data_IF_943632113470
#
_entry.id   IF_943632113470
#
_cell.length_a   1.000
_cell.length_b   1.000
_cell.length_c   1.000
_cell.angle_alpha   90.00
_cell.angle_beta   90.00
_cell.angle_gamma   90.00
#
_symmetry.space_group_name_H-M   'P 1'
#
loop_
_entity.id
_entity.type
_entity.pdbx_description
1 polymer ?
#
# COMPACT_ATOMS: atom_id res chain seq x y z
N UNK A 1 41.25 -23.48 -28.62
CA UNK A 1 40.92 -24.08 -27.56
C UNK A 1 39.92 -22.86 -26.31
N UNK A 2 40.19 -22.07 -26.47
CA UNK A 2 39.59 -21.26 -25.22
C UNK A 2 38.03 -21.13 -25.35
N UNK A 3 37.83 -20.67 -26.91
CA UNK A 3 36.40 -21.20 -27.55
C UNK A 3 35.46 -22.30 -27.28
N UNK A 4 36.11 -22.94 -27.22
CA UNK A 4 35.45 -24.63 -26.79
C UNK A 4 35.08 -24.86 -25.29
N UNK A 5 36.21 -24.39 -24.30
CA UNK A 5 36.22 -24.19 -22.87
C UNK A 5 34.72 -22.99 -22.71
N UNK A 6 34.46 -22.07 -22.99
CA UNK A 6 33.36 -21.38 -22.76
C UNK A 6 31.80 -21.81 -22.88
N UNK A 7 31.88 -22.72 -24.30
CA UNK A 7 30.66 -23.02 -24.82
C UNK A 7 30.47 -24.51 -23.73
N UNK A 8 31.38 -25.27 -23.12
CA UNK A 8 30.88 -26.86 -22.46
C UNK A 8 30.78 -26.02 -20.50
N UNK A 9 31.20 -24.94 -20.49
CA UNK A 9 31.00 -24.08 -19.02
C UNK A 9 29.72 -23.58 -19.20
N UNK A 10 29.11 -22.38 -20.27
CA UNK A 10 28.04 -22.32 -20.56
C UNK A 10 27.01 -23.51 -20.40
N UNK A 11 26.60 -24.59 -21.04
CA UNK A 11 25.99 -26.14 -20.90
C UNK A 11 25.95 -26.34 -19.69
N UNK A 12 27.03 -26.58 -19.08
CA UNK A 12 27.20 -27.21 -17.48
C UNK A 12 26.54 -26.41 -16.79
N UNK A 13 26.45 -24.56 -16.68
CA UNK A 13 25.83 -23.85 -15.97
C UNK A 13 24.23 -24.13 -16.43
N UNK A 14 23.87 -23.92 -17.69
CA UNK A 14 22.33 -24.26 -18.04
C UNK A 14 21.85 -25.85 -17.88
N UNK A 15 22.83 -26.55 -17.43
CA UNK A 15 22.10 -28.24 -16.86
C UNK A 15 22.11 -27.91 -15.29
N UNK A 16 22.88 -27.03 -14.78
CA UNK A 16 22.77 -26.68 -13.48
C UNK A 16 20.99 -25.75 -13.05
N UNK A 17 21.07 -24.95 -13.79
CA UNK A 17 20.08 -24.38 -13.65
C UNK A 17 18.59 -25.37 -13.72
N UNK A 18 18.59 -25.96 -15.17
CA UNK A 18 17.49 -26.81 -15.43
C UNK A 18 17.51 -28.28 -14.34
N UNK A 19 18.49 -28.35 -13.69
CA UNK A 19 18.59 -29.63 -13.05
C UNK A 19 17.85 -29.06 -11.43
N UNK A 20 18.02 -28.04 -11.04
CA UNK A 20 17.70 -27.07 -9.74
C UNK A 20 16.53 -26.67 -10.02
N UNK A 21 15.96 -26.38 -11.29
CA UNK A 21 14.50 -26.47 -11.47
C UNK A 21 13.66 -27.76 -11.61
N UNK A 22 14.29 -28.62 -12.39
CA UNK A 22 13.68 -29.89 -12.01
C UNK A 22 13.97 -31.07 -10.84
N UNK A 23 14.64 -30.54 -9.95
CA UNK A 23 14.83 -30.75 -8.53
C UNK A 23 13.81 -30.22 -7.36
N UNK A 24 13.67 -28.80 -7.63
CA UNK A 24 12.51 -28.14 -7.05
C UNK A 24 11.16 -28.68 -7.23
N UNK A 25 10.99 -29.19 -8.83
CA UNK A 25 9.44 -29.77 -9.08
C UNK A 25 9.45 -31.10 -8.50
N UNK A 26 10.65 -32.17 -8.40
CA UNK A 26 10.44 -33.25 -8.27
C UNK A 26 10.86 -33.88 -6.64
N UNK A 27 10.95 -32.83 -5.92
CA UNK A 27 11.27 -33.13 -4.26
C UNK A 27 10.27 -32.25 -2.98
N UNK A 28 9.34 -31.77 -3.71
CA UNK A 28 8.08 -31.41 -3.56
C UNK A 28 6.98 -32.27 -3.85
N UNK A 29 7.15 -32.83 -4.72
CA UNK A 29 5.91 -34.16 -4.99
C UNK A 29 5.15 -35.05 -4.58
N UNK A 30 5.33 -35.08 -3.13
CA UNK A 30 4.59 -35.73 -1.94
C UNK A 30 4.43 -35.04 -0.27
N UNK A 31 3.60 -34.00 -0.53
CA UNK A 31 3.13 -33.48 0.83
C UNK A 31 1.78 -32.35 0.31
N UNK A 32 0.20 -33.02 0.06
CA UNK A 32 -0.75 -31.31 0.12
C UNK A 32 -1.05 -30.81 -1.28
N UNK A 33 -0.81 -31.95 -2.41
CA UNK A 33 -1.43 -31.76 -3.56
C UNK A 33 -2.97 -30.49 -4.07
N UNK A 34 -3.34 -29.93 -3.42
CA UNK A 34 -4.57 -29.55 -2.80
C UNK A 34 -4.60 -28.05 -2.94
N UNK A 35 -3.48 -27.44 -1.81
CA UNK A 35 -3.19 -26.09 -1.49
C UNK A 35 -2.41 -25.36 -3.07
N UNK A 36 -1.43 -25.59 -3.45
CA UNK A 36 -0.67 -24.62 -4.57
C UNK A 36 -1.38 -24.12 -5.71
N UNK A 37 -2.35 -25.01 -6.24
CA UNK A 37 -3.13 -24.61 -7.38
C UNK A 37 -4.35 -23.79 -7.25
N UNK A 38 -5.14 -24.04 -6.29
CA UNK A 38 -6.09 -23.46 -5.94
C UNK A 38 -4.99 -21.68 -5.36
N UNK A 39 -4.20 -21.45 -4.73
CA UNK A 39 -3.49 -20.49 -4.90
C UNK A 39 -2.96 -19.71 -5.95
N UNK A 40 -2.55 -20.54 -7.03
CA UNK A 40 -1.97 -20.23 -8.31
C UNK A 40 -3.47 -19.75 -9.00
N UNK A 41 -4.30 -20.01 -8.76
CA UNK A 41 -5.46 -19.39 -9.75
C UNK A 41 -6.31 -18.11 -9.25
N UNK A 42 -5.76 -18.43 -7.16
CA UNK A 42 -6.16 -16.70 -7.38
C UNK A 42 -5.73 -16.00 -7.52
N UNK A 43 -4.27 -16.26 -7.50
CA UNK A 43 -3.31 -14.89 -7.84
C UNK A 43 -3.23 -14.50 -9.49
N UNK A 44 -4.09 -15.78 -10.53
CA UNK A 44 -4.32 -15.56 -11.67
C UNK A 44 -5.62 -14.27 -11.53
N UNK A 45 -6.48 -14.63 -11.05
CA UNK A 45 -7.91 -13.82 -10.34
C UNK A 45 -7.53 -12.38 -10.23
N UNK A 46 -6.18 -12.29 -9.10
CA UNK A 46 -5.73 -11.31 -8.79
C UNK A 46 -5.20 -10.30 -9.49
N UNK A 47 -4.75 -10.64 -10.54
CA UNK A 47 -3.68 -9.62 -11.48
C UNK A 47 -4.51 -8.50 -12.15
N UNK A 48 -6.35 -8.80 -12.65
CA UNK A 48 -6.88 -7.56 -13.40
C UNK A 48 -7.69 -7.03 -11.80
N UNK A 49 -7.36 -7.34 -10.88
CA UNK A 49 -7.64 -6.47 -9.66
C UNK A 49 -6.69 -5.53 -8.68
N UNK A 50 -5.68 -5.91 -9.65
CA UNK A 50 -4.29 -5.27 -8.84
C UNK A 50 -4.05 -4.31 -9.89
N UNK A 51 -4.68 -4.10 -11.49
CA UNK A 51 -4.63 -2.77 -12.27
C UNK A 51 -5.74 -1.96 -12.04
N UNK A 52 -6.68 -2.31 -11.33
CA UNK A 52 -7.92 -1.57 -10.79
C UNK A 52 -7.43 -1.32 -9.40
N UNK A 53 -6.72 -1.19 -8.59
CA UNK A 53 -6.30 -0.90 -7.59
C UNK A 53 -5.36 0.24 -7.73
N UNK A 54 -4.46 -0.28 -8.65
CA UNK A 54 -3.52 0.95 -8.72
C UNK A 54 -3.89 1.72 -9.36
N UNK A 55 -4.91 1.82 -10.72
CA UNK A 55 -4.96 3.56 -11.17
C UNK A 55 -6.04 4.10 -10.04
N UNK A 56 -6.37 3.15 -9.23
CA UNK A 56 -7.48 4.17 -8.33
C UNK A 56 -6.78 4.63 -6.76
N UNK A 57 -5.35 4.34 -6.79
CA UNK A 57 -4.61 4.44 -5.73
C UNK A 57 -3.68 5.93 -6.07
N UNK A 58 -3.31 7.19 -5.08
CA UNK A 58 -2.92 7.85 -5.09
C UNK A 58 -1.17 7.35 -5.04
N UNK A 59 -0.39 7.70 -6.00
CA UNK A 59 0.94 6.89 -5.94
C UNK A 59 1.96 7.79 -5.88
N UNK A 60 1.46 9.06 -5.41
CA UNK A 60 2.43 10.18 -5.04
C UNK A 60 2.01 10.73 -3.52
N UNK A 61 3.09 10.76 -3.02
CA UNK A 61 3.61 10.93 -1.36
C UNK A 61 4.38 12.19 -1.20
N UNK A 62 3.95 13.14 -0.52
CA UNK A 62 4.90 14.51 -0.07
C UNK A 62 5.71 14.08 1.00
N UNK A 63 6.94 14.17 0.79
CA UNK A 63 8.11 14.15 1.81
C UNK A 63 8.07 15.32 2.45
N UNK A 64 7.18 15.95 3.58
CA UNK A 64 7.09 17.24 4.11
C UNK A 64 8.02 17.69 4.65
N UNK A 65 8.94 17.13 5.17
CA UNK A 65 10.25 17.90 5.88
C UNK A 65 11.51 18.27 4.66
N UNK A 66 11.16 17.97 3.74
CA UNK A 66 12.06 18.29 2.26
C UNK A 66 11.61 18.74 1.30
N UNK A 67 9.71 18.93 1.59
CA UNK A 67 9.09 19.85 0.46
C UNK A 67 9.47 19.31 -1.11
N UNK A 68 9.49 17.99 -1.10
CA UNK A 68 9.44 17.30 -2.39
C UNK A 68 8.45 15.96 -2.49
N UNK A 69 7.77 15.32 -3.76
CA UNK A 69 6.84 14.62 -3.99
C UNK A 69 7.95 13.50 -4.18
N UNK A 70 7.33 12.11 -3.63
CA UNK A 70 7.84 10.73 -4.09
C UNK A 70 6.78 10.05 -5.04
N UNK A 71 7.49 9.33 -5.79
CA UNK A 71 6.49 8.58 -6.92
C UNK A 71 6.53 7.16 -6.25
N UNK A 72 5.26 6.54 -5.88
CA UNK A 72 5.00 5.07 -5.71
C UNK A 72 4.42 4.23 -6.97
N UNK A 73 4.63 4.35 -8.06
CA UNK A 73 4.35 3.93 -9.44
C UNK A 73 3.98 2.39 -9.57
N UNK A 74 4.99 1.72 -8.91
CA UNK A 74 5.13 0.08 -9.09
C UNK A 74 4.00 -0.50 -8.39
N UNK A 75 3.97 -1.59 -8.86
CA UNK A 75 2.69 -2.48 -7.87
C UNK A 75 3.42 -3.04 -6.71
N UNK A 76 3.03 -3.19 -5.42
CA UNK A 76 1.75 -2.32 -5.03
C UNK A 76 1.42 -1.22 -4.46
N UNK A 77 2.87 -0.98 -4.07
CA UNK A 77 3.40 0.51 -3.93
C UNK A 77 4.63 0.99 -3.85
N UNK A 78 5.03 0.66 -4.72
CA UNK A 78 6.45 1.00 -4.58
C UNK A 78 6.95 2.07 -5.57
N UNK A 79 7.98 2.95 -4.79
CA UNK A 79 8.94 3.52 -5.64
C UNK A 79 10.28 3.08 -6.02
N UNK A 80 11.04 3.86 -7.25
CA UNK A 80 12.35 3.45 -7.76
C UNK A 80 12.79 4.62 -7.59
N UNK A 81 12.51 5.40 -6.69
CA UNK A 81 13.36 6.52 -5.83
C UNK A 81 13.66 7.42 -6.63
N UNK A 82 12.96 7.66 -7.84
CA UNK A 82 13.89 8.70 -8.60
C UNK A 82 13.75 10.20 -8.28
N UNK A 83 12.33 10.12 -7.56
CA UNK A 83 12.28 11.78 -7.32
C UNK A 83 13.20 12.15 -5.83
N UNK A 84 13.83 10.80 -5.47
CA UNK A 84 14.30 11.23 -3.84
C UNK A 84 16.16 11.74 -4.46
N UNK A 85 16.49 10.41 -5.70
CA UNK A 85 17.56 10.56 -6.06
C UNK A 85 17.92 12.10 -6.53
N UNK A 86 16.63 12.80 -7.29
CA UNK A 86 16.42 13.97 -8.14
C UNK A 86 16.98 15.01 -7.08
N UNK A 87 16.42 15.19 -5.80
CA UNK A 87 16.14 15.77 -4.62
C UNK A 87 17.70 15.85 -4.01
N UNK A 88 18.62 14.36 -4.00
CA UNK A 88 19.37 14.50 -3.26
C UNK A 88 20.90 15.24 -4.35
N UNK A 89 21.16 14.65 -5.90
CA UNK A 89 21.45 15.52 -6.72
C UNK A 89 21.21 17.33 -6.65
N UNK A 90 20.03 17.89 -6.23
CA UNK A 90 19.68 19.41 -6.79
C UNK A 90 20.67 19.79 -5.37
N UNK A 91 20.81 19.11 -4.17
CA UNK A 91 21.03 19.25 -3.11
C UNK A 91 22.52 19.14 -2.55
N UNK A 92 23.50 19.24 -3.45
CA UNK A 92 25.01 18.98 -3.62
C UNK A 92 25.38 17.82 -2.87
N UNK A 93 24.59 16.71 -3.07
CA UNK A 93 25.02 14.95 -2.50
C UNK A 93 25.91 14.93 -3.58
N UNK A 94 26.66 14.07 -2.95
CA UNK A 94 27.65 13.20 -4.32
C UNK A 94 26.78 12.08 -5.23
N UNK A 95 27.28 11.70 -6.30
CA UNK A 95 26.71 10.67 -7.24
C UNK A 95 26.91 9.36 -6.28
N UNK A 96 27.88 9.01 -6.02
CA UNK A 96 28.05 7.96 -4.96
C UNK A 96 27.29 8.17 -3.81
N UNK A 97 27.19 9.07 -2.95
CA UNK A 97 26.53 9.14 -2.00
C UNK A 97 24.98 8.82 -2.13
N UNK A 98 24.43 9.46 -3.69
CA UNK A 98 23.22 9.59 -3.68
C UNK A 98 23.02 7.93 -4.34
N UNK A 99 23.75 7.15 -4.94
CA UNK A 99 23.22 5.64 -5.52
C UNK A 99 23.62 4.88 -4.40
N UNK A 100 24.18 5.10 -3.04
CA UNK A 100 24.57 3.95 -1.71
C UNK A 100 23.28 4.18 -1.86
N UNK A 101 22.60 5.67 -0.95
CA UNK A 101 21.04 5.89 -0.42
C UNK A 101 19.99 4.93 -1.26
N UNK A 102 20.09 5.47 -2.08
CA UNK A 102 19.03 4.92 -3.20
C UNK A 102 19.18 3.12 -3.49
N UNK A 103 20.80 2.59 -3.23
CA UNK A 103 20.37 1.21 -3.02
C UNK A 103 20.24 1.22 -1.92
N UNK A 104 20.21 1.66 -0.73
CA UNK A 104 20.10 1.06 0.69
C UNK A 104 18.17 1.06 0.41
N UNK A 105 17.84 2.33 0.11
CA UNK A 105 16.44 2.50 -0.03
C UNK A 105 15.46 1.16 -0.66
N UNK A 106 16.61 0.67 -1.95
CA UNK A 106 15.74 0.21 -2.62
C UNK A 106 16.04 -1.31 -2.02
N UNK A 107 17.12 -1.57 -0.88
CA UNK A 107 16.67 -2.88 -0.52
C UNK A 107 16.25 -3.00 0.38
N UNK A 108 15.85 -2.27 1.38
CA UNK A 108 14.71 -2.15 2.64
C UNK A 108 13.44 -2.70 2.20
N UNK A 109 13.24 -1.48 0.91
CA UNK A 109 11.77 -1.65 0.79
C UNK A 109 11.63 -2.73 -0.20
N UNK A 110 12.46 -3.55 -0.60
CA UNK A 110 12.75 -4.95 -0.54
C UNK A 110 12.32 -6.11 0.20
N UNK A 111 12.67 -5.67 1.28
CA UNK A 111 13.09 -6.62 2.71
C UNK A 111 10.91 -6.46 3.22
N UNK A 112 10.70 -5.27 3.30
CA UNK A 112 9.57 -5.16 3.80
C UNK A 112 8.17 -5.42 2.96
N UNK A 113 8.35 -5.57 1.67
CA UNK A 113 7.61 -5.94 0.91
C UNK A 113 7.74 -7.60 0.70
N UNK A 114 8.84 -8.31 0.57
CA UNK A 114 9.04 -9.43 0.91
C UNK A 114 8.23 -9.89 2.32
N UNK A 115 8.41 -9.47 3.49
CA UNK A 115 7.64 -9.35 4.56
C UNK A 115 6.22 -9.69 4.07
N UNK A 116 5.74 -8.69 3.36
CA UNK A 116 4.47 -8.58 3.00
C UNK A 116 3.24 -9.48 2.45
N UNK A 117 4.38 -9.96 1.20
CA UNK A 117 3.94 -11.20 0.67
C UNK A 117 3.92 -12.54 1.52
N UNK A 118 4.90 -12.42 2.22
CA UNK A 118 4.93 -13.46 3.63
C UNK A 118 3.23 -13.75 4.27
N UNK A 119 3.34 -12.39 4.83
CA UNK A 119 1.70 -11.90 5.47
C UNK A 119 0.38 -11.98 4.58
N UNK A 120 0.75 -12.05 3.56
CA UNK A 120 -0.40 -12.12 2.19
C UNK A 120 -0.73 -13.42 1.84
N UNK A 121 0.36 -14.51 1.83
CA UNK A 121 -0.11 -15.63 2.01
C UNK A 121 -0.65 -16.46 3.35
N UNK A 122 -0.48 -15.83 4.84
CA UNK A 122 -1.39 -16.08 5.40
C UNK A 122 -2.88 -15.78 5.50
N UNK A 123 -2.97 -14.55 4.98
CA UNK A 123 -4.48 -14.41 4.34
C UNK A 123 -5.45 -15.14 3.36
N UNK A 124 -4.26 -15.37 2.39
CA UNK A 124 -5.27 -16.54 1.61
C UNK A 124 -5.21 -18.35 1.99
N UNK A 125 -3.99 -18.27 3.06
CA UNK A 125 -4.55 -19.82 3.59
C UNK A 125 -5.33 -19.61 4.63
N UNK A 126 -5.82 -18.07 5.03
CA UNK A 126 -6.60 -18.56 5.94
C UNK A 126 -8.26 -18.29 5.19
N UNK A 127 -8.42 -17.99 3.90
CA UNK A 127 -9.27 -18.16 3.03
C UNK A 127 -9.32 -19.30 2.81
N UNK A 128 -8.47 -19.95 2.58
CA UNK A 128 -8.89 -21.23 2.26
C UNK A 128 -9.36 -22.03 3.32
N UNK A 129 -9.22 -22.26 4.36
CA UNK A 129 -9.65 -22.60 5.94
C UNK A 129 -10.86 -21.79 6.16
N UNK A 130 -11.53 -21.53 5.52
CA UNK A 130 -12.77 -21.14 5.05
C UNK A 130 -13.97 -21.77 4.86
N UNK A 131 -13.64 -22.62 3.88
CA UNK A 131 -13.79 -24.04 3.31
C UNK A 131 -14.86 -23.38 2.13
N UNK A 132 -14.48 -21.73 1.56
CA UNK A 132 -15.89 -21.19 0.97
C UNK A 132 -15.86 -21.95 -0.26
N UNK A 133 -16.76 -22.31 -1.33
CA UNK A 133 -16.53 -22.86 -2.70
C UNK A 133 -16.28 -22.05 -3.69
N UNK A 134 -15.52 -22.36 -4.67
CA UNK A 134 -15.24 -21.43 -5.81
C UNK A 134 -16.25 -20.88 -6.23
N UNK A 135 -16.90 -19.59 -6.05
CA UNK A 135 -17.77 -19.33 -7.39
C UNK A 135 -17.66 -17.86 -7.22
N UNK A 136 -18.57 -16.67 -8.17
CA UNK A 136 -18.32 -15.41 -8.64
C UNK A 136 -18.52 -14.79 -6.81
N UNK A 137 -19.07 -14.72 -5.94
CA UNK A 137 -19.33 -13.86 -4.97
C UNK A 137 -18.48 -14.40 -3.96
N UNK A 138 -18.06 -15.62 -3.68
CA UNK A 138 -16.62 -15.66 -2.57
C UNK A 138 -15.46 -15.50 -3.32
N UNK A 139 -15.25 -15.12 -5.01
CA UNK A 139 -14.36 -14.49 -5.46
C UNK A 139 -14.24 -13.04 -4.82
N UNK A 140 -15.10 -12.50 -5.58
CA UNK A 140 -15.03 -11.37 -5.16
C UNK A 140 -15.10 -10.83 -4.17
N UNK A 141 -15.48 -11.32 -2.88
CA UNK A 141 -15.33 -11.82 -1.27
C UNK A 141 -13.94 -11.50 -0.45
N UNK A 142 -13.11 -12.42 -1.63
CA UNK A 142 -11.48 -12.64 -1.45
C UNK A 142 -11.59 -11.60 -2.35
N UNK A 143 -11.07 -10.95 -2.87
CA UNK A 143 -10.80 -9.31 -3.24
C UNK A 143 -11.40 -8.28 -3.05
N UNK A 144 -12.04 -8.03 -2.48
CA UNK A 144 -12.19 -7.63 -0.86
C UNK A 144 -11.01 -7.30 0.29
N UNK A 145 -11.00 -8.33 0.73
CA UNK A 145 -9.69 -9.02 1.95
C UNK A 145 -8.37 -8.40 1.18
N UNK A 146 -8.06 -8.87 -0.18
CA UNK A 146 -6.68 -8.79 -0.84
C UNK A 146 -6.44 -7.21 -0.85
N UNK A 147 -7.51 -6.49 -1.53
CA UNK A 147 -7.45 -4.90 -1.59
C UNK A 147 -7.21 -4.14 -0.02
N UNK A 148 -8.25 -4.76 0.72
CA UNK A 148 -7.99 -4.40 2.36
C UNK A 148 -5.98 -4.75 2.72
N UNK A 149 -5.44 -5.94 2.23
CA UNK A 149 -4.23 -6.69 2.60
C UNK A 149 -3.06 -5.32 1.84
N UNK A 150 -3.68 -4.66 0.41
CA UNK A 150 -3.16 -3.53 -0.23
C UNK A 150 -2.99 -2.19 0.51
N UNK A 151 -4.23 -1.65 1.08
CA UNK A 151 -4.15 -0.64 1.62
C UNK A 151 -3.32 -0.67 2.88
N UNK A 152 -3.42 -1.81 3.78
CA UNK A 152 -2.64 -1.66 4.81
C UNK A 152 -1.13 -1.60 4.46
N UNK A 153 -0.62 -2.54 3.28
CA UNK A 153 1.13 -2.43 3.13
C UNK A 153 0.94 -0.73 2.48
N UNK A 154 -0.07 0.15 2.02
CA UNK A 154 0.66 1.45 1.73
C UNK A 154 0.40 2.27 2.49
N UNK A 155 -0.44 1.98 3.42
CA UNK A 155 -0.54 2.61 5.01
C UNK A 155 1.20 2.95 5.70
N UNK A 156 1.34 1.74 5.38
CA UNK A 156 2.61 1.27 6.17
C UNK A 156 4.01 2.26 5.78
N UNK A 157 3.60 1.93 4.36
CA UNK A 157 4.67 2.94 3.45
C UNK A 157 4.47 4.59 3.59
N UNK A 158 3.11 4.90 3.66
CA UNK A 158 2.63 5.98 3.95
C UNK A 158 3.62 7.06 5.48
N UNK A 159 2.87 5.87 6.09
CA UNK A 159 2.97 6.26 7.97
C UNK A 159 4.12 6.16 8.09
N UNK A 160 4.74 4.89 7.86
CA UNK A 160 6.16 4.65 8.36
C UNK A 160 7.36 4.55 7.74
N UNK A 161 7.46 3.79 6.49
CA UNK A 161 8.68 3.77 5.40
C UNK A 161 9.55 5.36 5.39
N UNK A 162 8.32 6.08 4.64
CA UNK A 162 8.54 7.65 4.47
C UNK A 162 9.28 8.41 5.48
N UNK A 163 8.56 8.37 6.54
CA UNK A 163 8.95 9.73 7.54
C UNK A 163 10.16 8.99 8.37
N UNK A 164 10.32 7.54 8.20
CA UNK A 164 11.52 7.07 9.42
C UNK A 164 12.18 6.60 8.28
N UNK A 165 12.11 5.84 7.56
CA UNK A 165 13.36 5.46 6.59
C UNK A 165 13.77 6.71 5.60
N UNK A 166 12.97 6.85 4.36
CA UNK A 166 13.69 7.90 3.07
C UNK A 166 13.81 8.86 4.13
N UNK A 167 13.04 10.11 4.84
CA UNK A 167 13.53 10.97 5.81
C UNK A 167 14.51 11.15 6.85
N UNK A 168 14.78 9.78 7.22
CA UNK A 168 15.66 9.70 7.99
C UNK A 168 16.67 9.24 7.37
N UNK A 169 16.78 8.90 6.23
CA UNK A 169 18.53 8.52 5.35
C UNK A 169 18.72 9.77 5.09
N UNK A 170 18.06 10.69 4.35
CA UNK A 170 18.20 12.09 4.18
C UNK A 170 18.98 12.61 5.75
N UNK A 171 17.92 13.01 6.33
CA UNK A 171 18.19 13.32 7.91
C UNK A 171 20.22 13.16 8.44
N UNK A 172 20.13 11.67 8.15
CA UNK A 172 21.76 11.16 8.73
C UNK A 172 22.53 11.89 7.22
N UNK A 173 22.23 12.18 6.03
CA UNK A 173 23.40 12.74 5.73
C UNK A 173 23.47 14.56 5.25
N UNK A 174 22.35 14.59 6.27
CA UNK A 174 22.19 16.40 6.84
C UNK A 174 22.95 16.52 8.16
N UNK A 175 23.90 15.34 8.63
CA UNK A 175 24.75 15.27 10.10
C UNK A 175 23.60 15.02 11.38
N UNK A 176 22.62 14.53 10.88
CA UNK A 176 21.32 14.18 12.08
C UNK A 176 21.87 12.67 12.26
N UNK A 177 21.32 12.26 13.42
CA UNK A 177 21.74 11.04 14.57
C UNK A 177 21.86 9.88 12.92
N UNK A 178 22.37 8.68 13.10
CA UNK A 178 22.25 7.70 12.59
C UNK A 178 20.70 6.78 13.10
N UNK A 179 20.31 6.50 11.49
CA UNK A 179 19.43 5.94 11.93
C UNK A 179 19.82 4.53 11.94
N UNK A 180 18.68 3.45 12.87
CA UNK A 180 19.41 1.83 12.97
C UNK A 180 17.50 1.53 12.12
N UNK A 181 18.45 1.23 10.68
CA UNK A 181 17.02 1.09 9.80
C UNK A 181 16.48 -0.58 10.71
N UNK A 182 17.42 -1.52 10.88
CA UNK A 182 16.91 -2.57 11.00
C UNK A 182 15.91 -2.47 12.41
N UNK A 183 15.80 -1.67 13.10
CA UNK A 183 14.87 -1.70 14.14
C UNK A 183 13.90 -1.03 13.47
N UNK A 184 13.87 0.44 12.67
CA UNK A 184 12.56 0.62 11.78
C UNK A 184 12.01 -0.14 10.95
N UNK A 185 12.68 -0.84 10.36
CA UNK A 185 11.55 -2.10 9.74
C UNK A 185 11.26 -2.99 10.13
N UNK A 186 12.04 -3.46 11.81
CA UNK A 186 11.58 -4.44 12.55
C UNK A 186 9.82 -3.88 12.95
N UNK A 187 10.39 -2.59 13.76
CA UNK A 187 8.76 -1.70 13.82
C UNK A 187 7.53 -1.81 12.76
N UNK A 188 7.78 -1.52 11.14
CA UNK A 188 6.92 -2.01 10.06
C UNK A 188 6.27 -3.00 9.62
N UNK A 189 7.67 -4.06 9.88
CA UNK A 189 6.64 -5.59 9.71
C UNK A 189 5.78 -5.88 10.80
N UNK A 190 6.07 -5.38 12.60
CA UNK A 190 4.63 -5.16 13.56
C UNK A 190 3.74 -4.89 12.94
N UNK A 191 3.87 -3.79 12.23
CA UNK A 191 2.54 -2.63 11.70
C UNK A 191 1.78 -4.05 10.60
N UNK A 192 2.53 -4.14 9.60
CA UNK A 192 1.71 -5.38 8.70
C UNK A 192 1.00 -6.76 9.15
N UNK A 193 2.12 -7.00 10.40
CA UNK A 193 1.56 -8.26 10.63
C UNK A 193 0.28 -8.14 11.56
N UNK A 194 -0.07 -7.47 12.29
CA UNK A 194 -0.89 -6.48 13.52
C UNK A 194 -2.24 -6.01 12.58
N UNK A 195 -1.80 -5.86 11.03
CA UNK A 195 -3.15 -5.69 10.48
C UNK A 195 -3.30 -7.03 9.72
N UNK A 196 -2.78 -7.37 8.98
CA UNK A 196 -3.13 -8.78 8.59
C UNK A 196 -3.73 -9.59 9.21
N UNK A 197 -3.46 -9.45 10.73
CA UNK A 197 -3.75 -10.72 11.49
C UNK A 197 -5.44 -10.02 11.81
N UNK A 198 -5.50 -8.50 12.07
CA UNK A 198 -6.80 -8.21 12.10
C UNK A 198 -7.91 -8.56 11.15
N UNK A 199 -7.43 -8.13 9.70
CA UNK A 199 -8.11 -8.57 8.46
C UNK A 199 -8.06 -10.01 8.54
N UNK A 200 -7.34 -11.54 9.01
CA UNK A 200 -8.01 -12.27 9.36
C UNK A 200 -8.59 -12.42 10.09
N UNK A 201 -8.72 -11.94 11.21
CA UNK A 201 -9.75 -12.19 12.34
C UNK A 201 -11.13 -11.58 11.78
N UNK A 202 -11.20 -10.48 10.93
CA UNK A 202 -12.53 -10.05 10.47
C UNK A 202 -12.57 -10.99 9.30
N UNK A 203 -11.94 -12.03 8.75
CA UNK A 203 -12.20 -12.78 7.63
C UNK A 203 -13.16 -14.06 8.17
N UNK A 204 -12.58 -14.79 9.45
CA UNK A 204 -13.15 -15.40 10.41
C UNK A 204 -14.40 -15.13 10.95
N UNK A 205 -14.55 -13.80 11.22
CA UNK A 205 -15.99 -13.38 11.66
C UNK A 205 -17.40 -13.22 10.76
N UNK A 206 -16.76 -13.06 9.49
CA UNK A 206 -17.86 -12.74 7.99
C UNK A 206 -18.30 -14.05 7.80
N UNK A 207 -17.30 -15.03 7.96
CA UNK A 207 -17.46 -16.29 7.60
C UNK A 207 -17.93 -17.45 8.78
N UNK A 208 -18.26 -17.19 9.86
CA UNK A 208 -18.90 -17.67 10.87
C UNK A 208 -18.02 -18.71 11.42
N UNK A 209 -16.21 -18.82 11.45
CA UNK A 209 -15.61 -19.35 11.91
C UNK A 209 -14.90 -19.46 13.14
N UNK A 210 -15.55 -17.63 13.78
CA UNK A 210 -14.88 -17.85 14.80
C UNK A 210 -15.03 -18.25 16.11
N UNK A 211 -16.17 -19.24 15.83
CA UNK A 211 -16.50 -19.86 17.43
C UNK A 211 -15.40 -21.52 17.61
N UNK A 212 -14.44 -21.60 16.55
CA UNK A 212 -13.66 -22.83 17.07
C UNK A 212 -12.09 -22.87 16.95
N UNK A 213 -12.00 -20.97 17.14
CA UNK A 213 -10.42 -21.24 16.83
C UNK A 213 -9.51 -20.66 18.55
N UNK A 214 -10.28 -20.13 19.38
CA UNK A 214 -10.33 -19.53 20.72
C UNK A 214 -9.26 -20.10 21.59
N UNK A 215 -8.71 -21.28 21.20
CA UNK A 215 -7.55 -21.94 22.20
C UNK A 215 -6.38 -22.08 21.38
N UNK A 216 -5.64 -21.04 21.20
CA UNK A 216 -4.48 -20.94 20.45
C UNK A 216 -3.95 -19.04 20.11
N UNK A 217 -4.50 -18.38 20.19
CA UNK A 217 -4.60 -16.67 20.37
C UNK A 217 -4.05 -15.90 21.67
N UNK A 218 -3.08 -16.82 22.14
CA UNK A 218 -2.70 -15.85 23.67
C UNK A 218 -1.05 -15.23 23.08
N UNK A 219 -1.53 -13.85 22.87
CA UNK A 219 0.12 -13.22 23.23
C UNK A 219 0.81 -12.87 24.13
N UNK A 220 2.09 -13.18 23.92
CA UNK A 220 3.16 -12.75 24.35
C UNK A 220 3.48 -11.41 24.32
N UNK A 221 3.42 -10.77 25.17
CA UNK A 221 4.19 -9.22 25.21
C UNK A 221 3.34 -8.24 25.20
N UNK A 222 2.71 -7.65 25.74
CA UNK A 222 2.14 -6.58 25.74
C UNK A 222 2.49 -5.01 25.22
N UNK A 223 2.30 -4.64 24.15
CA UNK A 223 2.45 -3.23 23.90
C UNK A 223 1.40 -2.67 23.83
N UNK A 224 0.83 -2.22 23.63
CA UNK A 224 -0.58 -1.46 23.73
C UNK A 224 -0.82 -1.28 22.18
N UNK A 225 -2.14 -2.40 22.24
CA UNK A 225 -3.15 -2.53 21.17
C UNK A 225 -3.63 -1.48 20.07
N UNK A 226 -3.11 -1.53 19.06
CA UNK A 226 -4.76 -0.58 18.32
C UNK A 226 -5.69 -1.55 18.26
N UNK A 227 -6.52 -0.64 19.06
CA UNK A 227 -8.35 -1.39 19.42
C UNK A 227 -9.02 -1.00 18.13
N UNK A 228 -9.18 -2.44 17.46
CA UNK A 228 -10.10 -1.85 16.49
C UNK A 228 -11.38 -1.86 16.87
N UNK A 229 -11.77 -0.52 17.51
CA UNK A 229 -13.06 -0.30 17.43
C UNK A 229 -13.86 -0.43 16.34
N UNK A 230 -15.17 -1.11 16.67
CA UNK A 230 -16.12 -0.60 15.40
C UNK A 230 -16.77 0.27 15.94
N UNK A 231 -16.36 1.58 15.82
CA UNK A 231 -16.48 2.92 16.13
C UNK A 231 -16.88 3.06 14.49
N UNK A 232 -18.00 3.89 13.67
CA UNK A 232 -18.12 4.46 12.48
C UNK A 232 -17.32 3.28 11.33
N UNK A 233 -18.33 2.76 10.52
CA UNK A 233 -18.03 2.39 9.17
C UNK A 233 -18.01 3.29 8.26
N UNK A 234 -17.31 3.35 7.13
CA UNK A 234 -16.20 4.31 6.35
C UNK A 234 -14.82 4.96 6.88
N UNK A 235 -13.89 4.65 6.67
CA UNK A 235 -12.72 5.50 6.33
C UNK A 235 -11.55 4.89 5.73
N UNK A 236 -11.34 3.58 5.21
CA UNK A 236 -10.22 3.06 4.61
C UNK A 236 -10.53 2.80 3.00
N UNK A 237 -11.85 2.49 2.34
CA UNK A 237 -11.89 2.62 1.26
C UNK A 237 -11.73 3.97 0.41
N UNK A 238 -11.31 4.82 1.03
CA UNK A 238 -11.61 6.47 1.21
C UNK A 238 -10.42 6.86 -0.15
N UNK A 239 -9.73 6.12 -0.91
CA UNK A 239 -8.82 6.96 -2.01
C UNK A 239 -9.89 7.04 -3.02
N UNK A 240 -11.15 6.25 -2.73
CA UNK A 240 -12.10 6.66 -4.09
C UNK A 240 -12.97 7.86 -3.79
N UNK A 241 -13.04 7.85 -1.94
CA UNK A 241 -13.59 8.96 -1.88
C UNK A 241 -13.57 10.11 -1.65
N UNK A 242 -12.29 10.72 -2.63
CA UNK A 242 -11.87 12.43 -2.23
C UNK A 242 -12.51 13.29 -3.91
N UNK A 243 -12.27 12.75 -4.85
CA UNK A 243 -12.83 12.92 -6.16
C UNK A 243 -14.54 13.27 -5.72
N UNK A 244 -15.28 12.08 -5.27
CA UNK A 244 -16.77 11.98 -5.22
C UNK A 244 -17.15 12.59 -3.45
N UNK A 245 -16.62 12.78 -3.21
CA UNK A 245 -16.42 13.69 -1.81
C UNK A 245 -16.38 15.27 -2.10
N UNK A 246 -15.58 15.58 -2.92
CA UNK A 246 -15.38 16.47 -3.67
C UNK A 246 -16.89 17.17 -4.38
N UNK A 247 -16.77 16.32 -5.28
CA UNK A 247 -18.06 16.71 -5.92
C UNK A 247 -19.46 16.68 -4.94
N UNK A 248 -19.55 15.65 -4.08
CA UNK A 248 -20.92 16.01 -3.11
C UNK A 248 -21.05 17.18 -2.42
N UNK A 249 -19.41 17.35 -1.78
CA UNK A 249 -19.18 18.60 -0.63
C UNK A 249 -19.85 19.82 -1.58
N UNK A 250 -19.88 19.68 -2.85
CA UNK A 250 -19.64 21.18 -4.25
C UNK A 250 -21.23 21.48 -4.30
N UNK A 251 -21.83 19.94 -4.47
CA UNK A 251 -23.29 19.61 -5.00
C UNK A 251 -23.70 19.72 -6.84
N UNK A 252 -21.78 18.71 -7.17
CA UNK A 252 -22.33 18.70 -8.47
C UNK A 252 -21.56 17.39 -9.03
N UNK A 253 -22.44 17.26 -10.14
CA UNK A 253 -21.63 15.99 -11.12
C UNK A 253 -20.22 15.11 -10.99
N UNK A 254 -19.66 14.33 -11.28
CA UNK A 254 -18.58 14.00 -12.21
C UNK A 254 -18.30 14.54 -13.26
N UNK A 255 -19.70 14.88 -14.16
CA UNK A 255 -19.53 15.66 -15.02
C UNK A 255 -19.49 16.64 -15.47
N UNK A 256 -19.79 17.48 -14.01
CA UNK A 256 -19.46 18.45 -14.19
C UNK A 256 -18.28 19.72 -14.79
N UNK A 257 -18.59 20.77 -15.52
CA UNK A 257 -17.49 21.36 -15.97
C UNK A 257 -16.65 22.26 -15.32
N UNK A 258 -15.57 22.73 -15.52
CA UNK A 258 -14.66 23.47 -14.87
C UNK A 258 -15.88 25.22 -13.94
N UNK A 259 -16.22 25.50 -15.14
CA UNK A 259 -17.21 26.25 -14.92
C UNK A 259 -18.33 26.27 -13.76
N UNK A 260 -19.02 25.02 -14.25
CA UNK A 260 -20.34 24.51 -12.88
C UNK A 260 -19.42 24.51 -12.02
N UNK A 261 -18.02 24.15 -11.73
CA UNK A 261 -17.81 23.47 -10.38
C UNK A 261 -17.27 25.09 -9.59
N UNK A 262 -16.83 25.86 -10.29
CA UNK A 262 -16.65 27.49 -9.89
C UNK A 262 -17.58 27.95 -9.41
N UNK A 263 -19.10 27.61 -10.16
CA UNK A 263 -20.06 28.41 -10.58
C UNK A 263 -20.82 27.77 -8.95
N UNK A 264 -20.69 26.71 -8.59
CA UNK A 264 -21.05 25.97 -7.30
C UNK A 264 -20.38 26.55 -6.22
N UNK A 265 -18.70 26.21 -6.11
CA UNK A 265 -18.35 27.05 -5.32
C UNK A 265 -18.20 28.21 -4.82
N UNK A 266 -18.46 29.30 -5.61
CA UNK A 266 -19.00 30.19 -5.00
C UNK A 266 -19.81 31.02 -4.37
N UNK A 267 -21.13 29.92 -5.09
CA UNK A 267 -22.59 29.81 -4.29
C UNK A 267 -22.43 29.88 -3.18
N UNK A 268 -22.15 28.42 -2.66
CA UNK A 268 -21.58 27.86 -1.28
C UNK A 268 -20.50 28.56 -0.37
N UNK A 269 -19.80 29.39 -0.79
CA UNK A 269 -18.74 30.18 -0.38
C UNK A 269 -19.55 31.69 -0.24
N UNK A 270 -20.07 32.28 -1.29
CA UNK A 270 -20.98 33.17 -0.20
C UNK A 270 -22.72 33.04 0.61
N UNK A 271 -22.74 31.31 0.74
CA UNK A 271 -23.98 31.42 1.72
C UNK A 271 -22.75 31.06 3.22
N UNK A 272 -22.19 30.64 2.73
CA UNK A 272 -21.54 29.91 4.40
C UNK A 272 -19.98 31.04 4.92
N UNK A 273 -20.29 32.02 4.22
CA UNK A 273 -19.19 33.00 4.96
C UNK A 273 -19.42 33.35 6.30
N UNK A 274 -17.99 33.46 6.86
CA UNK A 274 -18.18 33.96 8.44
C UNK A 274 -18.67 35.03 8.59
N UNK A 275 -18.79 35.84 7.92
CA UNK A 275 -19.25 37.32 8.09
C UNK A 275 -20.80 37.87 7.93
N UNK A 276 -21.35 36.39 6.97
CA UNK A 276 -22.80 36.29 6.65
C UNK A 276 -23.65 35.46 7.68
N UNK A 277 -22.96 34.15 7.87
CA UNK A 277 -23.35 33.02 8.74
C UNK A 277 -22.20 32.84 10.02
N UNK A 278 -22.65 33.13 11.50
CA UNK A 278 -21.67 33.11 12.73
C UNK A 278 -21.79 32.00 13.20
N UNK A 279 -22.72 30.71 12.72
CA UNK A 279 -22.48 29.69 13.59
C UNK A 279 -21.16 28.21 13.41
N UNK A 280 -20.75 27.80 14.05
CA UNK A 280 -19.91 27.03 14.32
C UNK A 280 -20.09 26.27 13.14
N UNK A 281 -21.44 25.84 12.63
CA UNK A 281 -21.69 24.64 11.70
C UNK A 281 -20.97 25.35 10.37
N UNK A 282 -21.48 26.31 9.97
CA UNK A 282 -20.79 27.41 8.81
C UNK A 282 -19.65 27.36 8.42
N UNK A 283 -18.72 27.71 9.94
CA UNK A 283 -17.23 27.80 9.97
C UNK A 283 -16.68 26.31 9.75
N UNK A 284 -17.61 25.07 9.82
CA UNK A 284 -16.98 24.05 9.80
C UNK A 284 -17.04 23.29 7.73
N UNK A 285 -18.23 24.04 7.77
CA UNK A 285 -19.04 23.93 6.18
C UNK A 285 -17.75 24.36 5.47
N UNK A 286 -17.70 25.90 5.55
CA UNK A 286 -16.84 26.52 5.08
C UNK A 286 -15.07 25.58 4.62
N UNK A 287 -14.90 25.50 5.54
CA UNK A 287 -13.38 24.88 5.80
C UNK A 287 -13.47 23.53 4.65
N UNK A 288 -15.00 22.67 5.04
CA UNK A 288 -15.07 21.65 3.95
C UNK A 288 -15.28 22.24 2.02
N UNK A 289 -15.87 23.05 2.34
CA UNK A 289 -16.21 23.69 0.91
C UNK A 289 -14.88 24.15 0.13
N UNK A 290 -14.07 24.76 0.98
CA UNK A 290 -12.96 25.40 0.24
C UNK A 290 -12.03 23.70 0.09
N UNK A 291 -11.13 22.87 1.13
CA UNK A 291 -10.54 21.77 0.81
C UNK A 291 -11.39 21.05 -0.12
N UNK A 292 -12.72 20.63 -0.68
CA UNK A 292 -13.44 20.25 -1.98
C UNK A 292 -12.80 20.78 -3.10
N UNK A 293 -12.81 22.28 -3.12
CA UNK A 293 -12.65 22.41 -4.52
C UNK A 293 -10.78 23.11 -4.99
N UNK A 294 -10.62 23.26 -3.85
CA UNK A 294 -8.78 23.49 -3.87
C UNK A 294 -8.36 21.64 -4.46
N UNK A 295 -9.39 20.62 -3.52
CA UNK A 295 -8.67 19.52 -4.12
C UNK A 295 -9.48 19.08 -5.81
N UNK A 296 -10.27 19.70 -5.90
CA UNK A 296 -10.85 19.67 -7.51
C UNK A 296 -9.72 20.50 -8.59
N UNK A 297 -9.45 21.76 -7.97
CA UNK A 297 -8.62 22.60 -9.25
C UNK A 297 -6.69 21.67 -8.64
N UNK A 298 -5.99 21.07 -7.46
CA UNK A 298 -5.06 20.36 -7.70
C UNK A 298 -5.38 18.98 -8.91
N UNK A 299 -6.19 18.72 -8.99
CA UNK A 299 -6.49 17.23 -10.10
C UNK A 299 -6.87 17.94 -11.58
N UNK A 300 -6.63 19.63 -11.88
CA UNK A 300 -6.81 19.74 -13.24
C UNK A 300 -8.28 19.99 -13.77
N UNK A 301 -9.30 19.48 -12.94
CA UNK A 301 -10.84 19.78 -13.14
C UNK A 301 -11.46 21.37 -13.31
N UNK A 302 -10.59 21.76 -12.92
CA UNK A 302 -11.15 23.41 -12.76
C UNK A 302 -10.08 24.52 -13.19
N UNK A 303 -9.21 23.71 -14.26
CA UNK A 303 -8.47 24.97 -14.78
C UNK A 303 -9.57 25.14 -16.39
#
# INVERSE_FOLDING_TARGET
>A
MVKMLIIIVCIIVALFVIGSITFLFTFKRNRIESTDDQVKRNEELLSTNRKVWMRNTKRTVLIEKYNYFESFEDFPFNSDFNNTKEYLANNNFSFTTTNDVIKELTKTQSELLNFWLTEQRKLLKAFDQTGLTDNYENRNFLMKFYNESLNIYMKVIIQGFVPRIIIGKIDFLKGESLIDVDEMLNILEGWLSDGINQLIHELYRQTGIFQKQNKKFTSNNGQQYFHYQKTNQSKISDQFSDVNWAYQTLGVSDKSTSEEIKKQYRKLAMTYHPDKNKTPEAKEKMVEINRAYQFLKSINKVN
#
